data_IF_809496466957
#
_entry.id   IF_809496466957
#
_cell.length_a   1.000
_cell.length_b   1.000
_cell.length_c   1.000
_cell.angle_alpha   90.00
_cell.angle_beta   90.00
_cell.angle_gamma   90.00
#
_symmetry.space_group_name_H-M   'P 1'
#
loop_
_entity.id
_entity.type
_entity.pdbx_description
1 polymer ?
#
# COMPACT_ATOMS: atom_id res chain seq x y z
N UNK A 1 -4.74 -13.88 6.13
CA UNK A 1 -4.27 -12.95 5.89
C UNK A 1 -3.12 -13.38 7.20
N UNK A 2 -2.03 -13.20 6.38
CA UNK A 2 -0.76 -12.80 7.00
C UNK A 2 -0.47 -11.84 7.83
N UNK A 3 0.24 -11.64 9.08
CA UNK A 3 0.37 -10.41 9.74
C UNK A 3 1.01 -9.40 9.31
N UNK A 4 2.06 -9.69 8.48
CA UNK A 4 2.78 -8.78 7.95
C UNK A 4 2.18 -7.98 6.94
N UNK A 5 0.78 -8.82 6.06
CA UNK A 5 0.29 -8.31 4.85
C UNK A 5 -0.99 -7.27 5.65
N UNK A 6 -1.24 -7.85 6.71
CA UNK A 6 -2.20 -7.22 7.31
C UNK A 6 -2.13 -5.46 8.03
N UNK A 7 -0.30 -5.54 8.66
CA UNK A 7 0.40 -4.06 8.61
C UNK A 7 0.61 -3.48 7.67
N UNK A 8 1.12 -4.25 6.13
CA UNK A 8 1.12 -3.15 4.91
C UNK A 8 -0.27 -2.52 5.09
N UNK A 9 -1.58 -3.20 5.11
CA UNK A 9 -2.37 -2.53 4.55
C UNK A 9 -3.13 -1.48 5.38
N UNK A 10 -2.70 -1.78 6.45
CA UNK A 10 -3.10 -0.64 7.05
C UNK A 10 -1.93 0.26 7.30
N UNK A 11 -0.80 -0.15 7.05
CA UNK A 11 0.02 1.60 7.16
C UNK A 11 -0.32 2.17 5.95
N UNK A 12 -0.52 1.56 4.47
CA UNK A 12 -0.78 2.14 3.26
C UNK A 12 -1.85 3.23 3.33
N UNK A 13 -2.94 2.85 4.31
CA UNK A 13 -4.56 3.26 4.27
C UNK A 13 -3.97 4.74 5.07
N UNK A 14 -2.79 4.32 6.32
CA UNK A 14 -2.86 5.39 7.36
C UNK A 14 -1.51 6.70 6.22
N UNK A 15 -0.92 6.14 5.35
CA UNK A 15 0.03 7.11 4.89
C UNK A 15 -0.92 8.23 3.45
N UNK A 16 -1.55 7.13 3.20
CA UNK A 16 -2.73 8.11 1.81
C UNK A 16 -3.58 9.14 2.96
N UNK A 17 -4.10 8.73 4.16
CA UNK A 17 -4.67 9.99 4.99
C UNK A 17 -4.07 11.04 5.13
N UNK A 18 -2.77 10.65 5.64
CA UNK A 18 -1.59 11.77 6.04
C UNK A 18 -1.32 12.32 4.55
N UNK A 19 -1.84 12.30 4.06
CA UNK A 19 -1.45 12.66 2.43
C UNK A 19 -2.65 13.42 1.84
N UNK A 20 -4.23 12.96 2.28
CA UNK A 20 -5.59 13.80 2.10
C UNK A 20 -6.05 13.29 0.79
N UNK A 21 -5.07 12.20 -0.12
CA UNK A 21 -5.66 11.74 -1.10
C UNK A 21 -6.62 10.61 -1.24
N UNK A 22 -7.41 10.20 -1.98
CA UNK A 22 -8.55 8.86 -2.28
C UNK A 22 -7.60 7.91 -2.86
N UNK A 23 -8.32 6.48 -2.98
CA UNK A 23 -7.69 5.36 -3.39
C UNK A 23 -7.19 5.14 -4.78
N UNK A 24 -7.84 6.09 -5.39
CA UNK A 24 -7.10 6.71 -6.76
C UNK A 24 -6.03 7.12 -7.28
N UNK A 25 -5.83 8.60 -6.81
CA UNK A 25 -4.99 9.42 -6.74
C UNK A 25 -3.45 8.46 -5.75
N UNK A 26 -3.88 7.71 -5.08
CA UNK A 26 -2.62 6.90 -4.73
C UNK A 26 -2.11 5.83 -5.57
N UNK A 27 -3.30 4.59 -6.16
CA UNK A 27 -3.04 3.86 -7.05
C UNK A 27 -2.21 4.81 -8.08
N UNK A 28 -2.37 6.05 -8.06
CA UNK A 28 -1.41 6.60 -9.75
C UNK A 28 -0.27 6.90 -9.25
N UNK A 29 0.02 7.63 -8.01
CA UNK A 29 0.99 7.93 -7.41
C UNK A 29 2.15 6.62 -7.09
N UNK A 30 1.51 5.41 -6.93
CA UNK A 30 2.21 4.19 -7.10
C UNK A 30 2.30 3.29 -8.30
N UNK A 31 1.50 4.09 -9.80
CA UNK A 31 2.00 3.57 -10.86
C UNK A 31 1.54 2.20 -10.72
N UNK A 32 0.22 2.07 -10.14
CA UNK A 32 -0.81 0.91 -10.62
C UNK A 32 -2.07 0.64 -11.15
N UNK A 33 -2.90 0.09 -10.78
CA UNK A 33 -4.79 -0.29 -11.44
C UNK A 33 -5.30 0.67 -10.10
N UNK A 34 -5.81 1.13 -10.29
CA UNK A 34 -6.77 1.40 -8.99
C UNK A 34 -7.83 0.21 -8.01
N UNK A 35 -7.90 -0.94 -9.03
CA UNK A 35 -8.60 -2.09 -8.05
C UNK A 35 -7.31 -2.86 -7.81
N UNK A 36 -6.16 -2.54 -8.34
CA UNK A 36 -5.04 -3.58 -7.23
C UNK A 36 -4.95 -2.77 -6.10
N UNK A 37 -4.96 -1.66 -6.14
CA UNK A 37 -4.63 -0.63 -5.12
C UNK A 37 -5.76 -0.67 -4.10
N UNK A 38 -7.19 -0.61 -4.35
CA UNK A 38 -7.85 -1.04 -3.76
C UNK A 38 -7.82 -1.95 -2.44
N UNK A 39 -7.45 -3.54 -3.39
CA UNK A 39 -7.58 -4.46 -3.48
C UNK A 39 -5.96 -4.43 -2.04
N UNK A 40 -5.41 -4.09 -1.77
CA UNK A 40 -3.99 -3.75 -0.87
C UNK A 40 -4.51 -3.40 0.05
N UNK A 41 -5.09 -1.95 0.50
CA UNK A 41 -5.93 -1.68 0.99
C UNK A 41 -7.27 -2.30 1.53
N UNK A 42 -7.61 -2.80 1.11
CA UNK A 42 -9.18 -3.94 1.80
C UNK A 42 -8.77 -5.00 2.65
N UNK A 43 -7.73 -5.53 2.87
CA UNK A 43 -7.16 -6.30 3.95
C UNK A 43 -7.56 -7.77 3.33
N UNK A 44 -8.14 -8.07 2.08
CA UNK A 44 -8.64 -8.97 1.40
C UNK A 44 -7.82 -9.74 0.83
N UNK A 45 -6.22 -9.73 0.64
CA UNK A 45 -5.32 -10.14 0.10
C UNK A 45 -4.50 -11.46 0.66
N UNK A 46 -4.18 -12.71 0.76
CA UNK A 46 -3.65 -13.60 1.36
C UNK A 46 -2.08 -12.94 1.83
N UNK A 47 -1.52 -12.38 0.24
CA UNK A 47 -0.20 -12.40 -0.26
C UNK A 47 0.26 -11.19 -1.18
N UNK A 48 1.32 -10.76 -0.95
CA UNK A 48 1.78 -9.49 -1.81
C UNK A 48 3.11 -9.60 -2.69
N UNK A 49 2.94 -9.49 -4.40
CA UNK A 49 4.59 -9.82 -4.27
C UNK A 49 5.23 -8.79 -3.90
N UNK A 50 6.68 -8.45 -3.59
CA UNK A 50 8.05 -7.60 -3.70
C UNK A 50 7.67 -6.48 -4.35
N UNK A 51 7.83 -7.03 -5.90
CA UNK A 51 7.34 -5.45 -6.66
C UNK A 51 6.17 -4.59 -6.54
N UNK A 52 5.06 -5.18 -5.90
CA UNK A 52 3.84 -4.46 -5.56
C UNK A 52 4.78 -3.66 -4.49
N UNK A 53 5.10 -4.09 -3.47
CA UNK A 53 6.10 -3.57 -2.37
C UNK A 53 6.83 -2.79 -2.82
N UNK A 54 7.78 -2.94 -3.46
CA UNK A 54 8.64 -1.84 -4.31
C UNK A 54 7.73 0.03 -4.92
N UNK A 55 6.49 -0.96 -5.68
CA UNK A 55 5.50 0.18 -6.27
C UNK A 55 5.26 1.34 -5.48
N UNK A 56 4.60 0.89 -3.90
CA UNK A 56 3.93 0.88 -3.34
C UNK A 56 5.20 2.10 -2.57
N UNK A 57 6.18 1.03 -1.76
CA UNK A 57 7.22 2.30 -1.43
C UNK A 57 7.86 3.51 -2.47
N UNK A 58 8.03 3.32 -3.46
CA UNK A 58 8.04 4.41 -4.56
C UNK A 58 6.85 5.35 -4.98
N UNK A 59 5.67 5.00 -4.75
CA UNK A 59 4.91 5.75 -4.99
C UNK A 59 4.42 6.97 -4.11
N UNK A 60 4.87 5.98 -2.20
CA UNK A 60 4.84 7.11 -1.41
C UNK A 60 6.47 7.67 -0.68
N UNK A 61 7.45 7.63 -1.64
CA UNK A 61 8.63 8.15 -1.45
C UNK A 61 9.29 8.12 0.40
N UNK A 62 8.95 6.47 0.28
CA UNK A 62 9.51 5.55 1.43
C UNK A 62 9.96 4.68 0.87
N UNK A 63 11.51 4.00 2.31
CA UNK A 63 11.67 2.83 1.93
C UNK A 63 10.63 1.48 2.11
N UNK A 64 10.85 0.43 1.18
CA UNK A 64 10.09 -0.87 1.39
C UNK A 64 10.17 -1.16 2.97
N UNK A 65 10.82 -1.11 3.64
CA UNK A 65 10.43 -1.46 5.23
C UNK A 65 9.74 -0.52 5.88
N UNK A 66 9.51 0.77 5.65
CA UNK A 66 8.75 1.93 6.25
C UNK A 66 7.24 1.27 6.17
N UNK A 67 6.69 0.67 5.13
CA UNK A 67 5.48 -0.27 5.18
C UNK A 67 5.52 -1.59 6.38
N UNK A 68 6.43 -1.55 6.76
CA UNK A 68 6.14 -2.88 7.62
C UNK A 68 6.41 -2.32 9.37
N UNK A 69 6.79 -1.29 9.50
CA UNK A 69 6.96 -0.05 10.61
C UNK A 69 5.36 -0.15 11.51
N UNK A 70 5.49 -0.31 12.56
CA UNK A 70 4.29 -0.27 13.68
C UNK A 70 4.22 1.24 14.04
#
# INVERSE_FOLDING_TARGET
MGILVKKVAKNLKELRKQRGITQEEAADLCEMEYKQYQRYESNTLKDMRLSSIEKLAKGFGIEPSDLFAT
#
